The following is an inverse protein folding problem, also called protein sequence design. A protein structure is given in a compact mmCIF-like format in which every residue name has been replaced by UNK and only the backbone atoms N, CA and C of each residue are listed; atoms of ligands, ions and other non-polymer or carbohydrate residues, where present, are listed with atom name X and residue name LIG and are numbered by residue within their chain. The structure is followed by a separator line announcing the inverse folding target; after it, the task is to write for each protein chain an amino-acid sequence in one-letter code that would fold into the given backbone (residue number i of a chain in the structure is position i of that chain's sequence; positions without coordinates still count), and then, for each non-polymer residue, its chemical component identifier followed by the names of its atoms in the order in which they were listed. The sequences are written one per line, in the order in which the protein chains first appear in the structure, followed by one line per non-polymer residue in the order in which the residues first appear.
data_IF_356916013540
#
_entry.id   IF_356916013540
#
_cell.length_a   1.000
_cell.length_b   1.000
_cell.length_c   1.000
_cell.angle_alpha   90.00
_cell.angle_beta   90.00
_cell.angle_gamma   90.00
#
_symmetry.space_group_name_H-M   'P 1'
#
loop_
_entity.id
_entity.type
_entity.pdbx_description
1 polymer ?
#
# COMPACT_ATOMS: atom_id res chain seq x y z
N UNK A 1 16.31 16.95 7.01
CA UNK A 1 16.82 15.84 6.41
C UNK A 1 15.73 15.47 5.80
N UNK A 2 15.77 14.63 4.28
CA UNK A 2 14.18 13.92 3.54
C UNK A 2 14.64 12.49 3.98
N UNK A 3 13.35 12.23 4.14
CA UNK A 3 12.87 10.85 4.44
C UNK A 3 12.66 9.78 3.01
N UNK A 4 13.50 8.28 2.96
CA UNK A 4 13.19 7.70 2.04
C UNK A 4 11.64 7.59 1.98
N UNK A 5 10.74 7.68 0.99
CA UNK A 5 9.63 7.16 0.88
C UNK A 5 9.93 5.95 0.14
N UNK A 6 8.59 5.03 0.96
CA UNK A 6 8.72 3.54 0.94
C UNK A 6 7.45 3.30 0.47
N UNK A 7 6.99 2.55 -0.29
CA UNK A 7 5.90 1.96 -0.94
C UNK A 7 5.47 0.61 -0.98
N UNK A 8 5.01 -0.24 -0.18
CA UNK A 8 4.61 -1.26 0.05
C UNK A 8 3.41 -2.32 -1.00
N UNK A 9 4.15 -2.90 -2.43
CA UNK A 9 3.27 -3.25 -2.96
C UNK A 9 2.81 -4.87 -2.35
N UNK A 10 1.15 -4.84 -2.11
CA UNK A 10 0.17 -6.07 -1.12
C UNK A 10 0.36 -5.71 0.51
N UNK A 11 -0.92 -5.18 0.62
CA UNK A 11 -1.65 -4.67 1.92
C UNK A 11 -1.86 -5.99 2.92
N UNK A 12 -1.68 -7.51 2.81
CA UNK A 12 -1.69 -8.17 3.68
C UNK A 12 -1.23 -8.41 4.78
N UNK A 13 -1.25 -9.51 5.54
CA UNK A 13 0.04 -9.99 7.34
C UNK A 13 1.29 -9.66 6.88
N UNK A 14 1.88 -10.04 5.83
CA UNK A 14 2.96 -9.64 5.78
C UNK A 14 3.50 -7.85 5.04
N UNK A 15 2.45 -7.77 4.66
CA UNK A 15 2.70 -6.08 4.06
C UNK A 15 2.24 -5.23 5.50
N UNK A 16 1.62 -5.53 6.36
CA UNK A 16 1.15 -4.61 7.51
C UNK A 16 2.36 -4.49 8.65
N UNK A 17 2.66 -5.43 8.46
CA UNK A 17 4.16 -5.76 9.76
C UNK A 17 5.44 -4.72 9.09
N UNK A 18 5.43 -4.83 7.60
CA UNK A 18 6.50 -4.32 7.29
C UNK A 18 6.04 -2.81 7.49
N UNK A 19 5.21 -2.54 6.89
CA UNK A 19 4.03 -0.97 7.38
C UNK A 19 4.50 -0.87 8.80
N UNK A 20 4.34 -1.49 9.53
CA UNK A 20 4.47 -1.15 11.11
C UNK A 20 6.11 -0.59 11.13
N UNK A 21 6.80 -1.31 10.70
CA UNK A 21 8.57 -1.37 10.85
C UNK A 21 8.88 -0.13 10.06
N UNK A 22 8.48 0.31 9.06
CA UNK A 22 8.84 1.74 8.03
C UNK A 22 8.61 2.51 9.24
N UNK A 23 7.16 2.65 9.99
CA UNK A 23 6.53 3.87 10.41
C UNK A 23 7.40 4.05 11.83
N UNK A 24 8.30 3.12 12.25
CA UNK A 24 9.09 3.26 13.25
C UNK A 24 10.67 3.58 13.05
N UNK A 25 10.49 3.79 11.86
CA UNK A 25 11.90 4.12 11.38
C UNK A 25 12.05 5.93 11.03
N UNK A 26 13.12 6.58 11.81
CA UNK A 26 13.03 8.26 11.57
C UNK A 26 13.56 8.44 10.54
N UNK A 27 13.87 7.84 9.64
CA UNK A 27 14.47 7.86 8.18
C UNK A 27 14.04 7.33 7.12
N UNK A 28 12.74 7.15 7.07
CA UNK A 28 11.71 6.25 6.29
C UNK A 28 10.61 7.05 6.75
N UNK A 29 9.60 6.92 5.33
CA UNK A 29 8.28 7.83 5.51
C UNK A 29 7.45 6.39 4.69
N UNK A 30 6.00 5.97 4.77
CA UNK A 30 5.33 5.37 4.35
C UNK A 30 4.43 5.96 3.62
N UNK A 31 5.14 5.97 2.20
CA UNK A 31 4.16 7.10 1.03
C UNK A 31 2.79 6.37 0.75
N UNK A 32 2.76 4.83 1.00
CA UNK A 32 1.51 4.22 0.77
C UNK A 32 1.71 2.93 0.36
N UNK A 33 0.34 2.02 0.26
CA UNK A 33 0.48 0.64 0.24
C UNK A 33 -0.49 0.29 -0.94
N UNK A 34 -0.59 -0.56 -1.77
CA UNK A 34 -1.20 -0.97 -2.65
C UNK A 34 -2.02 -2.11 -2.11
N UNK A 35 -3.65 -2.52 -2.48
CA UNK A 35 -4.33 -3.74 -2.29
C UNK A 35 -5.25 -3.89 -3.06
N UNK A 36 -5.97 -5.21 -3.33
CA UNK A 36 -6.30 -5.37 -4.72
C UNK A 36 -8.04 -5.50 -4.21
N UNK A 37 -7.81 -5.82 -3.14
CA UNK A 37 -9.42 -6.14 -2.83
C UNK A 37 -9.69 -5.52 -1.36
N UNK A 38 -10.65 -5.42 -1.06
CA UNK A 38 -11.69 -4.57 0.63
C UNK A 38 -11.18 -5.86 1.62
N UNK A 39 -10.59 -4.95 2.34
CA UNK A 39 -10.19 -6.04 3.94
C UNK A 39 -10.13 -4.74 4.84
N UNK A 40 -10.60 -5.31 6.44
CA UNK A 40 -10.35 -5.03 7.51
C UNK A 40 -9.14 -3.74 7.46
N UNK A 41 -7.62 -4.40 6.95
CA UNK A 41 -6.84 -3.92 7.45
C UNK A 41 -6.57 -2.76 6.45
N UNK A 42 -7.27 -2.70 5.45
CA UNK A 42 -7.43 -0.98 4.73
C UNK A 42 -8.21 -0.26 5.16
N UNK A 43 -9.62 -0.52 6.27
CA UNK A 43 -9.89 0.51 7.05
C UNK A 43 -9.00 1.16 8.25
N UNK A 44 -8.38 0.03 8.78
CA UNK A 44 -7.26 0.68 9.77
C UNK A 44 -6.47 1.22 9.49
N UNK A 45 -5.32 1.20 7.95
CA UNK A 45 -4.68 2.14 7.24
C UNK A 45 -5.62 3.49 7.23
N UNK A 46 -6.49 3.34 6.94
CA UNK A 46 -7.46 4.71 6.35
C UNK A 46 -7.35 5.68 7.56
N UNK A 47 -7.58 5.08 8.60
CA UNK A 47 -7.24 5.70 9.98
C UNK A 47 -6.29 6.17 10.12
N UNK A 48 -4.97 5.48 10.27
CA UNK A 48 -4.21 5.81 10.45
C UNK A 48 -3.55 7.30 9.90
N UNK A 49 -4.28 7.57 8.50
CA UNK A 49 -3.63 8.37 7.98
C UNK A 49 -2.89 7.55 6.28
N UNK A 50 -2.35 6.18 6.50
CA UNK A 50 -1.60 5.73 5.64
C UNK A 50 -2.49 5.47 4.10
N UNK A 51 -1.82 6.04 2.79
CA UNK A 51 -2.49 5.99 1.75
C UNK A 51 -2.86 4.71 0.65
N UNK A 52 -3.77 4.19 0.38
CA UNK A 52 -4.37 3.56 -0.15
C UNK A 52 -4.32 3.62 -1.51
N UNK A 53 -3.55 2.53 -2.49
CA UNK A 53 -3.88 2.56 -4.02
C UNK A 53 -4.52 1.15 -4.42
N UNK A 54 -5.17 1.18 -5.24
CA UNK A 54 -5.24 0.18 -6.29
C UNK A 54 -4.58 -0.11 -6.85
N UNK A 55 -4.20 -1.75 -7.29
CA UNK A 55 -3.01 -1.98 -7.89
C UNK A 55 -3.12 -1.96 -9.88
N UNK A 56 -5.09 -1.39 -9.90
CA UNK A 56 -4.86 -0.89 -11.56
C UNK A 56 -6.46 -0.26 -10.80
N UNK A 57 -6.93 0.47 -11.43
CA UNK A 57 -8.52 1.53 -11.43
C UNK A 57 -9.44 0.30 -10.98
N UNK A 58 -9.69 -1.03 -11.59
CA UNK A 58 -10.65 -1.64 -11.05
C UNK A 58 -10.62 -1.42 -10.13
N UNK A 59 -9.75 -1.83 -8.60
CA UNK A 59 -9.41 -2.50 -7.97
C UNK A 59 -9.32 -1.24 -7.17
N UNK A 60 -9.15 -0.08 -7.54
CA UNK A 60 -9.19 1.34 -6.69
C UNK A 60 -11.04 1.66 -6.93
N UNK A 61 -11.60 1.21 -8.07
CA UNK A 61 -13.25 1.32 -7.71
C UNK A 61 -13.30 0.59 -6.83
N UNK A 62 -13.11 -0.83 -6.49
CA UNK A 62 -14.03 -1.57 -5.79
C UNK A 62 -13.96 -1.83 -4.30
N UNK A 63 -12.22 -1.04 -3.93
CA UNK A 63 -12.04 -0.52 -2.85
C UNK A 63 -13.04 0.66 -2.33
N UNK A 64 -13.36 1.61 -3.30
CA UNK A 64 -13.83 2.92 -2.94
C UNK A 64 -15.60 2.40 -2.72
N UNK A 65 -15.72 1.56 -3.74
CA UNK A 65 -17.25 0.92 -3.37
C UNK A 65 -17.78 0.22 -2.05
N UNK A 66 -16.46 -0.11 -1.30
CA UNK A 66 -16.60 -0.86 -0.08
C UNK A 66 -16.25 0.41 0.83
N UNK A 67 -15.97 1.38 0.78
CA UNK A 67 -15.76 1.84 1.98
C UNK A 67 -13.90 2.59 2.34
N UNK A 68 -13.32 1.88 1.74
CA UNK A 68 -11.91 2.01 1.32
C UNK A 68 -11.36 3.25 0.59
N UNK A 69 -10.99 4.66 1.20
CA UNK A 69 -10.35 5.40 0.38
C UNK A 69 -9.18 4.89 -0.28
N UNK A 70 -9.37 4.95 -1.37
CA UNK A 70 -8.04 5.09 -2.27
C UNK A 70 -7.76 6.33 -2.90
N UNK A 71 -6.43 6.01 -2.96
CA UNK A 71 -5.95 7.56 -3.43
C UNK A 71 -5.26 7.51 -4.78
N UNK A 72 -5.60 6.56 -5.89
CA UNK A 72 -5.35 6.27 -6.85
C UNK A 72 -4.76 4.59 -7.77
N UNK A 73 -4.59 4.54 -8.86
CA UNK A 73 -3.67 3.37 -9.10
C UNK A 73 -2.40 3.08 -8.69
N UNK A 74 -2.08 1.33 -9.43
CA UNK A 74 -0.40 1.94 -9.23
C UNK A 74 0.53 2.85 -9.83
N UNK A 75 0.01 3.27 -10.79
CA UNK A 75 0.46 4.31 -11.99
C UNK A 75 1.26 5.38 -10.88
N UNK A 76 -0.21 5.91 -9.92
CA UNK A 76 -0.09 6.51 -8.87
C UNK A 76 0.68 6.84 -7.74
N UNK A 77 0.58 5.51 -7.42
CA UNK A 77 1.55 4.41 -6.38
C UNK A 77 3.39 5.18 -6.68
N UNK A 78 3.64 4.25 -7.57
CA UNK A 78 4.60 4.41 -7.78
C UNK A 78 5.34 5.45 -8.24
N UNK A 79 4.85 7.14 -8.63
CA UNK A 79 5.22 8.01 -8.66
C UNK A 79 5.79 8.75 -7.49
N UNK A 80 4.86 8.02 -6.19
CA UNK A 80 5.08 8.90 -5.14
C UNK A 80 6.43 8.28 -4.02
N UNK A 81 6.62 6.87 -4.63
CA UNK A 81 7.90 6.18 -3.98
C UNK A 81 9.00 6.39 -4.47
N UNK A 82 10.40 6.45 -3.44
CA UNK A 82 11.54 6.18 -3.97
C UNK A 82 11.91 4.87 -4.23
N UNK A 83 11.27 3.95 -2.72
CA UNK A 83 11.45 2.39 -2.87
C UNK A 83 10.42 1.71 -3.18
N UNK A 84 10.13 0.40 -3.55
CA UNK A 84 9.17 -0.54 -3.31
C UNK A 84 9.26 -1.64 -2.71
N UNK A 85 8.86 -2.30 -1.13
CA UNK A 85 8.63 -3.74 -0.94
C UNK A 85 7.52 -4.32 -1.45
N UNK A 86 7.72 -5.27 -2.24
CA UNK A 86 6.88 -6.23 -2.82
C UNK A 86 6.45 -7.73 -1.62
N UNK A 87 5.44 -7.22 -1.22
CA UNK A 87 5.13 -8.16 0.01
C UNK A 87 3.53 -9.45 -0.76
N UNK A 88 3.81 -9.39 -1.73
CA UNK A 88 2.29 -9.90 -2.70
C UNK A 88 2.71 -11.29 -2.37
N UNK A 89 1.97 -12.28 -2.46
CA UNK A 89 1.80 -13.81 -1.82
C UNK A 89 2.96 -14.48 -3.31
N UNK A 90 4.09 -15.49 -2.60
CA UNK A 90 4.76 -15.95 -3.09
C UNK A 90 4.07 -16.56 -4.79
N UNK A 91 2.63 -16.68 -4.97
CA UNK A 91 2.37 -17.67 -5.94
C UNK A 91 1.77 -16.64 -6.95
N UNK A 92 1.39 -15.18 -6.46
CA UNK A 92 0.91 -14.30 -7.32
C UNK A 92 2.47 -13.23 -7.98
N UNK A 93 3.56 -13.59 -6.95
CA UNK A 93 4.07 -12.62 -7.34
C UNK A 93 5.19 -13.55 -8.61
N UNK A 94 5.21 -14.84 -8.63
CA UNK A 94 6.11 -16.03 -9.98
C UNK A 94 5.07 -15.74 -11.34
N UNK A 95 3.66 -15.21 -11.12
CA UNK A 95 2.97 -15.19 -12.06
C UNK A 95 3.67 -14.26 -13.03
N UNK A 96 3.71 -12.85 -12.30
CA UNK A 96 4.13 -11.74 -13.17
C UNK A 96 5.40 -11.39 -13.94
#
# INVERSE_FOLDING_TARGET
MEKVKVGINGYGVIGKRIADAVLLQDDMELAGVTARTPDYRLFAANKKGIKVFGVDSEACHRLMGAGVKCNGDFNHFIKRVDVVIDATPAGVGREN
#
